data_IF_207369031640
#
_entry.id   IF_207369031640
#
_cell.length_a   1.000
_cell.length_b   1.000
_cell.length_c   1.000
_cell.angle_alpha   90.00
_cell.angle_beta   90.00
_cell.angle_gamma   90.00
#
_symmetry.space_group_name_H-M   'P 1'
#
loop_
_entity.id
_entity.type
_entity.pdbx_description
1 polymer ?
#
# COMPACT_ATOMS: atom_id res chain seq x y z
N UNK A 1 -35.17 18.09 -56.47
CA UNK A 1 -34.91 18.95 -54.77
C UNK A 1 -35.14 17.90 -53.70
N UNK A 2 -36.16 17.56 -53.91
CA UNK A 2 -36.43 16.64 -52.38
C UNK A 2 -35.83 15.48 -52.48
N UNK A 3 -35.65 14.76 -53.28
CA UNK A 3 -34.19 13.50 -52.80
C UNK A 3 -32.89 14.10 -52.39
N UNK A 4 -32.20 15.40 -53.07
CA UNK A 4 -31.30 15.76 -51.94
C UNK A 4 -31.55 16.08 -50.82
N UNK A 5 -32.41 17.03 -50.61
CA UNK A 5 -32.83 17.17 -49.50
C UNK A 5 -33.04 16.38 -48.54
N UNK A 6 -33.56 15.23 -48.90
CA UNK A 6 -33.34 13.98 -47.96
C UNK A 6 -32.19 12.92 -47.27
N UNK A 7 -30.96 13.03 -48.86
CA UNK A 7 -30.25 12.62 -48.92
C UNK A 7 -29.16 13.53 -47.73
N UNK A 8 -29.25 15.12 -47.85
CA UNK A 8 -28.58 15.99 -46.65
C UNK A 8 -28.76 15.60 -45.32
N UNK A 9 -30.53 15.11 -45.20
CA UNK A 9 -30.94 14.89 -43.50
C UNK A 9 -30.44 13.75 -43.22
N UNK A 10 -30.50 12.72 -43.91
CA UNK A 10 -30.26 11.45 -43.52
C UNK A 10 -28.36 11.35 -42.92
N UNK A 11 -27.87 12.22 -44.01
CA UNK A 11 -26.07 12.20 -43.94
C UNK A 11 -26.05 13.07 -42.36
N UNK A 12 -26.70 14.18 -42.31
CA UNK A 12 -26.64 15.07 -41.07
C UNK A 12 -27.09 13.55 -39.42
N UNK A 13 -28.05 13.42 -39.91
CA UNK A 13 -28.25 12.65 -38.62
C UNK A 13 -27.30 11.16 -38.49
N UNK A 14 -26.70 11.20 -39.68
CA UNK A 14 -25.75 9.80 -39.20
C UNK A 14 -24.52 10.43 -38.49
N UNK A 15 -24.34 11.86 -39.12
CA UNK A 15 -22.90 12.31 -38.48
C UNK A 15 -23.52 12.66 -36.99
N UNK A 16 -24.25 13.35 -36.64
CA UNK A 16 -25.08 13.74 -35.47
C UNK A 16 -24.87 12.40 -34.20
N UNK A 17 -25.65 11.03 -34.59
CA UNK A 17 -25.48 9.69 -34.40
C UNK A 17 -23.65 9.36 -33.80
N UNK A 18 -23.03 9.83 -34.90
CA UNK A 18 -21.47 8.96 -34.99
C UNK A 18 -20.83 10.12 -33.83
N UNK A 19 -21.31 11.15 -33.44
CA UNK A 19 -20.70 11.99 -32.33
C UNK A 19 -21.14 11.84 -30.42
N UNK A 20 -21.94 10.34 -30.26
CA UNK A 20 -21.73 10.13 -29.14
C UNK A 20 -20.45 9.38 -28.77
N UNK A 21 -20.09 10.58 -28.44
CA UNK A 21 -18.69 10.55 -27.64
C UNK A 21 -19.23 9.51 -25.91
N UNK A 22 -18.29 8.29 -26.60
CA UNK A 22 -18.44 6.91 -25.50
C UNK A 22 -17.32 6.94 -24.79
N UNK A 23 -17.33 8.03 -23.53
CA UNK A 23 -16.83 7.97 -22.92
C UNK A 23 -16.96 6.98 -21.59
N UNK A 24 -15.41 6.32 -21.67
CA UNK A 24 -15.66 5.45 -21.07
C UNK A 24 -15.20 5.79 -19.70
N UNK A 25 -16.52 5.51 -19.22
CA UNK A 25 -16.46 6.04 -17.47
C UNK A 25 -14.96 5.51 -16.96
N UNK A 26 -13.91 6.58 -16.24
CA UNK A 26 -13.18 5.85 -16.06
C UNK A 26 -13.49 4.97 -14.53
N UNK A 27 -13.21 3.60 -14.58
CA UNK A 27 -13.40 2.69 -13.30
C UNK A 27 -12.77 3.23 -12.08
N UNK A 28 -12.80 4.09 -11.57
CA UNK A 28 -12.34 4.90 -10.34
C UNK A 28 -13.07 4.01 -9.85
N UNK A 29 -11.95 3.15 -8.53
CA UNK A 29 -12.66 2.68 -7.24
C UNK A 29 -13.87 3.31 -6.57
N UNK A 30 -14.62 2.71 -6.34
CA UNK A 30 -15.21 3.02 -5.07
C UNK A 30 -14.85 3.10 -3.58
N UNK A 31 -13.67 1.53 -3.28
CA UNK A 31 -13.29 1.50 -2.19
C UNK A 31 -12.02 0.48 -2.74
N UNK A 32 -11.04 0.44 -1.47
CA UNK A 32 -9.58 -0.05 -1.30
C UNK A 32 -9.41 -1.06 -0.48
N UNK A 33 -9.00 -2.13 -0.58
CA UNK A 33 -8.44 -3.15 0.41
C UNK A 33 -7.46 -2.75 1.32
N UNK A 34 -7.34 -2.58 2.87
CA UNK A 34 -6.54 -2.44 3.66
C UNK A 34 -5.15 -2.92 3.22
N UNK A 35 -4.46 -2.67 3.40
CA UNK A 35 -2.81 -2.92 3.75
C UNK A 35 -2.66 -4.35 4.54
N UNK A 36 -1.96 -5.80 4.08
CA UNK A 36 -2.18 -6.99 4.88
C UNK A 36 -0.64 -6.89 5.27
N UNK A 37 -0.62 -7.80 6.51
CA UNK A 37 0.68 -8.87 7.16
C UNK A 37 1.26 -7.30 7.56
N UNK A 38 0.90 -6.19 8.32
CA UNK A 38 1.84 -5.01 8.11
C UNK A 38 2.41 -5.88 9.86
N UNK A 39 4.00 -5.68 9.70
CA UNK A 39 4.92 -5.90 11.16
C UNK A 39 5.70 -4.42 10.93
N UNK A 40 5.99 -4.08 12.11
CA UNK A 40 7.12 -2.97 12.53
C UNK A 40 8.42 -4.35 13.17
N UNK A 41 9.66 -3.69 12.81
CA UNK A 41 10.69 -4.47 13.67
C UNK A 41 11.71 -3.17 13.74
N UNK A 42 13.06 -3.50 14.23
CA UNK A 42 14.20 -2.97 14.64
C UNK A 42 14.95 -3.40 13.79
N UNK A 43 16.08 -2.54 12.80
CA UNK A 43 17.31 -3.66 11.92
C UNK A 43 18.07 -2.32 11.41
N UNK A 44 18.64 -1.63 11.97
CA UNK A 44 19.66 -0.41 12.69
C UNK A 44 18.83 0.50 12.77
N UNK A 45 17.28 1.11 11.80
CA UNK A 45 16.30 1.91 12.08
C UNK A 45 15.06 0.99 12.24
N UNK A 46 13.82 1.54 12.83
CA UNK A 46 12.54 1.38 12.62
C UNK A 46 11.83 1.10 11.45
N UNK A 47 11.74 -0.23 10.70
CA UNK A 47 11.24 -0.87 9.75
C UNK A 47 9.77 -1.18 9.70
N UNK A 48 9.13 -0.32 8.99
CA UNK A 48 7.60 -0.73 8.49
C UNK A 48 7.63 -1.78 7.86
N UNK A 49 6.87 -2.72 7.63
CA UNK A 49 6.75 -3.75 6.21
C UNK A 49 5.25 -3.95 6.40
N UNK A 50 5.01 -4.12 5.25
CA UNK A 50 3.51 -4.55 4.54
C UNK A 50 3.36 -5.22 3.50
N UNK A 51 2.29 -6.30 3.28
CA UNK A 51 1.83 -6.59 1.45
C UNK A 51 0.68 -5.73 1.33
N UNK A 52 0.72 -5.42 -0.26
CA UNK A 52 -0.18 -4.92 -0.99
C UNK A 52 -1.01 -5.84 -1.34
N UNK A 53 -2.21 -5.81 -1.06
CA UNK A 53 -3.42 -7.06 -1.49
C UNK A 53 -3.16 -6.87 -3.20
N UNK A 54 -3.28 -8.06 -3.71
CA UNK A 54 -3.90 -8.24 -4.74
C UNK A 54 -4.66 -7.49 -5.91
N UNK A 55 -5.52 -6.96 -5.37
CA UNK A 55 -6.81 -6.31 -5.68
C UNK A 55 -6.35 -4.70 -5.76
N UNK A 56 -5.29 -4.44 -5.04
CA UNK A 56 -4.64 -3.44 -5.20
C UNK A 56 -3.31 -3.54 -7.00
N UNK A 57 -2.52 -4.35 -6.64
CA UNK A 57 -1.33 -4.70 -7.30
C UNK A 57 -2.14 -4.77 -8.58
N UNK A 58 -2.86 -5.38 -8.95
CA UNK A 58 -4.26 -5.85 -10.33
C UNK A 58 -4.40 -4.36 -10.87
N UNK A 59 -4.51 -3.10 -9.88
CA UNK A 59 -4.66 -2.03 -10.55
C UNK A 59 -4.22 -1.02 -10.69
N UNK A 60 -3.06 -1.16 -10.03
CA UNK A 60 -1.10 -0.49 -10.30
C UNK A 60 -1.02 -1.03 -11.92
N UNK A 61 -1.30 -2.23 -12.32
CA UNK A 61 -1.12 -3.15 -13.63
C UNK A 61 -1.71 -2.68 -14.80
N UNK A 62 -2.70 -2.04 -14.46
CA UNK A 62 -4.09 -2.22 -14.88
C UNK A 62 -3.90 -0.43 -15.80
N UNK A 63 -3.32 -0.35 -17.43
CA UNK A 63 -3.10 1.02 -17.78
C UNK A 63 -4.53 1.59 -17.88
N UNK A 64 -5.67 1.30 -18.03
CA UNK A 64 -6.66 1.54 -17.93
C UNK A 64 -7.07 2.74 -16.34
N UNK A 65 -6.67 2.40 -15.30
CA UNK A 65 -6.68 3.13 -14.00
C UNK A 65 -6.11 4.65 -14.33
N UNK A 66 -6.83 5.57 -14.85
CA UNK A 66 -6.55 6.86 -14.64
C UNK A 66 -6.48 7.63 -12.89
N UNK A 67 -5.36 7.69 -12.17
CA UNK A 67 -5.12 7.79 -11.08
C UNK A 67 -3.48 7.84 -10.55
N UNK A 68 -3.35 8.02 -9.24
CA UNK A 68 -1.95 7.90 -8.50
C UNK A 68 -2.93 7.23 -7.11
N UNK A 69 -1.89 6.00 -6.71
CA UNK A 69 -2.48 5.52 -5.30
C UNK A 69 -1.27 5.90 -4.83
N UNK A 70 -1.44 5.78 -3.12
CA UNK A 70 -0.32 6.31 -2.06
C UNK A 70 -0.71 5.28 -1.42
N UNK A 71 0.20 5.37 -0.25
CA UNK A 71 0.57 4.94 1.25
C UNK A 71 0.46 6.13 2.10
N UNK A 72 -0.40 5.91 3.78
CA UNK A 72 -0.67 7.08 4.24
C UNK A 72 -0.10 5.92 5.51
N UNK A 73 0.91 6.23 6.28
CA UNK A 73 0.76 5.47 7.68
C UNK A 73 1.03 7.02 8.55
N UNK A 74 0.45 6.31 9.71
CA UNK A 74 0.22 7.32 11.16
C UNK A 74 0.76 6.43 11.94
N UNK A 75 1.34 7.22 13.00
CA UNK A 75 1.99 7.04 14.20
C UNK A 75 1.79 7.26 15.31
N UNK A 76 1.90 7.35 16.85
CA UNK A 76 2.14 7.70 17.93
C UNK A 76 3.08 7.13 19.00
N UNK A 77 3.22 8.04 19.60
CA UNK A 77 4.42 7.60 21.04
C UNK A 77 3.64 7.10 22.01
N UNK A 78 3.55 5.79 22.53
CA UNK A 78 2.97 5.34 23.65
C UNK A 78 1.98 5.14 23.04
N UNK A 79 0.93 5.63 24.33
CA UNK A 79 -0.63 5.74 24.72
C UNK A 79 -1.11 7.34 24.09
N UNK A 80 -0.24 7.93 23.51
CA UNK A 80 -0.59 9.31 22.96
C UNK A 80 -1.16 9.66 21.96
N UNK A 81 -1.53 10.91 21.41
CA UNK A 81 -2.34 10.94 19.55
C UNK A 81 -1.58 10.53 18.97
N UNK A 82 -2.78 10.13 17.68
CA UNK A 82 -2.15 9.76 16.61
C UNK A 82 -1.37 11.48 15.81
N UNK A 83 -0.39 11.19 15.34
CA UNK A 83 -0.01 12.19 14.45
C UNK A 83 -0.60 13.43 13.47
N UNK A 84 -0.91 12.39 12.82
CA UNK A 84 -2.09 13.27 11.60
C UNK A 84 -3.44 13.20 11.86
N UNK A 85 -3.90 11.93 12.27
CA UNK A 85 -4.81 11.68 12.55
C UNK A 85 -6.24 12.04 11.97
N UNK A 86 -5.92 12.08 10.17
CA UNK A 86 -6.62 12.55 9.34
C UNK A 86 -7.48 11.52 9.07
N UNK A 87 -8.99 12.06 9.18
CA UNK A 87 -10.28 11.59 8.66
C UNK A 87 -10.09 11.19 7.39
N UNK A 88 -9.73 12.20 6.27
CA UNK A 88 -10.27 12.31 5.21
C UNK A 88 -8.32 12.67 4.69
N UNK A 89 -7.88 12.12 3.30
CA UNK A 89 -7.09 12.68 3.13
C UNK A 89 -7.05 13.18 1.42
N UNK A 90 -6.06 14.44 1.15
CA UNK A 90 -6.53 15.23 -0.50
C UNK A 90 -5.00 15.72 -0.54
N UNK A 91 -4.78 16.16 -1.23
CA UNK A 91 -3.32 17.21 -2.04
C UNK A 91 -3.00 18.01 -0.93
N UNK A 92 -3.50 18.65 0.13
CA UNK A 92 -3.52 19.55 0.91
C UNK A 92 -2.89 18.85 2.33
N UNK A 93 -3.43 17.22 2.30
CA UNK A 93 -3.32 16.75 3.86
C UNK A 93 -1.87 16.66 3.81
N UNK A 94 -0.98 16.23 3.33
CA UNK A 94 0.83 16.00 3.90
C UNK A 94 1.35 17.24 3.44
N UNK A 95 2.67 17.39 3.42
CA UNK A 95 3.67 18.44 3.21
C UNK A 95 4.55 18.00 2.68
N UNK A 96 4.23 17.57 0.92
CA UNK A 96 5.45 17.48 0.91
C UNK A 96 7.01 17.84 0.66
N UNK A 97 7.29 18.86 0.63
CA UNK A 97 8.18 19.82 0.95
C UNK A 97 8.80 19.42 2.40
N UNK A 98 8.21 19.17 3.46
CA UNK A 98 8.91 18.64 4.85
C UNK A 98 9.55 17.54 5.22
N UNK A 99 10.68 17.49 5.06
CA UNK A 99 12.00 16.46 5.42
C UNK A 99 11.03 15.55 6.33
N UNK A 100 10.76 15.89 7.06
CA UNK A 100 9.45 14.80 8.29
C UNK A 100 8.63 14.23 8.00
N UNK A 101 8.42 14.58 6.54
CA UNK A 101 7.04 13.77 6.66
C UNK A 101 7.16 12.88 5.11
N UNK A 102 8.42 12.63 5.38
CA UNK A 102 9.11 12.04 3.89
C UNK A 102 9.11 10.37 3.73
N UNK A 103 8.61 9.39 4.76
CA UNK A 103 8.58 8.03 4.98
C UNK A 103 7.09 8.04 5.47
N UNK A 104 5.94 9.06 5.63
CA UNK A 104 4.34 8.72 5.95
C UNK A 104 3.42 9.03 4.99
N UNK A 105 3.89 9.70 3.99
CA UNK A 105 2.96 9.60 2.98
C UNK A 105 4.40 9.29 1.48
N UNK A 106 3.53 8.50 0.61
CA UNK A 106 4.00 8.38 -0.73
C UNK A 106 3.58 7.15 -1.66
N UNK A 107 3.90 7.86 -3.05
CA UNK A 107 3.59 6.69 -4.08
C UNK A 107 3.46 5.48 -3.98
N UNK A 108 2.77 4.58 -3.81
CA UNK A 108 3.04 2.93 -3.66
C UNK A 108 3.39 2.28 -5.09
N UNK A 109 3.61 3.17 -6.01
CA UNK A 109 4.41 2.46 -7.35
C UNK A 109 6.08 3.26 -6.92
N UNK A 110 6.40 4.12 -6.30
CA UNK A 110 7.79 4.26 -5.98
C UNK A 110 9.04 3.85 -5.75
N UNK A 111 7.90 2.77 -4.91
CA UNK A 111 8.97 1.64 -3.51
C UNK A 111 8.93 0.08 -4.35
N UNK A 112 10.32 0.10 -4.68
CA UNK A 112 10.03 -0.95 -5.01
C UNK A 112 9.23 -2.51 -4.21
N UNK A 113 8.60 -2.95 -4.92
CA UNK A 113 7.56 -4.07 -4.47
C UNK A 113 8.58 -5.63 -4.53
N UNK A 114 8.45 -6.50 -3.75
CA UNK A 114 9.31 -8.25 -3.95
C UNK A 114 8.44 -8.85 -5.13
N UNK A 115 8.70 -9.85 -5.10
CA UNK A 115 7.38 -11.04 -5.95
C UNK A 115 6.58 -11.20 -4.95
N UNK A 116 6.35 -11.01 -3.64
CA UNK A 116 4.82 -11.16 -2.94
C UNK A 116 4.39 -9.76 -2.65
N UNK A 117 4.55 -9.07 -3.56
CA UNK A 117 3.84 -7.68 -3.15
C UNK A 117 4.25 -6.92 -2.03
N UNK A 118 5.38 -7.33 -1.14
CA UNK A 118 5.93 -6.74 0.00
C UNK A 118 6.55 -5.17 -0.02
N UNK A 119 5.96 -4.58 0.71
CA UNK A 119 7.38 -2.97 0.79
C UNK A 119 7.50 -3.01 2.43
N UNK A 120 8.29 -2.44 2.01
CA UNK A 120 9.25 -1.94 3.39
C UNK A 120 9.49 -0.39 3.54
N UNK A 121 9.27 0.60 4.26
CA UNK A 121 9.95 1.88 4.96
C UNK A 121 10.80 2.04 5.85
N UNK A 122 11.62 2.59 6.33
CA UNK A 122 12.30 3.28 7.46
C UNK A 122 11.88 4.49 8.13
N UNK A 123 12.18 4.43 9.49
CA UNK A 123 11.71 5.72 10.51
C UNK A 123 12.97 6.22 10.85
N UNK A 124 13.41 7.35 11.11
CA UNK A 124 14.83 8.31 11.31
C UNK A 124 14.30 8.90 12.24
N UNK A 125 15.03 9.61 13.09
CA UNK A 125 15.06 10.80 13.84
C UNK A 125 13.92 11.71 13.63
N UNK A 126 14.17 12.17 12.22
CA UNK A 126 13.30 13.00 11.86
C UNK A 126 12.35 13.03 11.92
N UNK A 127 11.74 11.94 11.49
CA UNK A 127 10.22 11.01 11.15
C UNK A 127 9.39 11.42 12.64
N UNK A 128 10.34 11.31 13.73
CA UNK A 128 9.31 11.71 15.37
C UNK A 128 9.83 12.96 15.46
N UNK A 129 10.67 13.74 14.89
CA UNK A 129 10.93 15.76 15.66
C UNK A 129 12.13 14.81 15.76
N UNK A 130 12.85 14.46 16.49
CA UNK A 130 14.15 14.79 17.15
C UNK A 130 15.02 14.85 16.55
N UNK A 131 16.29 15.56 17.45
CA UNK A 131 17.25 16.05 16.10
C UNK A 131 18.37 15.17 15.70
N UNK A 132 18.57 13.67 16.54
CA UNK A 132 19.35 13.16 16.21
C UNK A 132 18.70 11.28 16.99
N UNK A 133 19.86 10.23 15.94
CA UNK A 133 19.04 9.22 16.12
C UNK A 133 19.40 8.41 17.61
N UNK A 134 19.95 8.87 18.42
CA UNK A 134 20.30 8.55 19.80
C UNK A 134 18.86 8.56 21.00
N UNK A 135 17.98 9.86 20.46
CA UNK A 135 16.59 9.97 21.30
C UNK A 135 15.77 8.63 20.18
N UNK A 136 16.09 8.18 19.56
CA UNK A 136 15.37 6.80 19.26
C UNK A 136 15.32 6.08 20.37
N UNK A 137 14.59 5.68 21.53
CA UNK A 137 14.76 4.46 22.58
C UNK A 137 13.51 4.00 22.96
N UNK A 138 13.54 2.45 21.81
CA UNK A 138 13.00 1.40 21.83
C UNK A 138 12.85 0.46 23.02
N UNK A 139 13.72 0.86 24.22
CA UNK A 139 13.18 0.86 25.36
C UNK A 139 12.48 1.28 26.12
N UNK A 140 12.10 2.26 26.29
CA UNK A 140 11.39 3.10 26.57
C UNK A 140 9.98 3.70 26.29
N UNK A 141 10.40 3.92 24.77
CA UNK A 141 9.10 4.57 24.15
C UNK A 141 8.70 3.46 22.88
N UNK A 142 7.29 3.33 23.11
CA UNK A 142 6.32 2.49 22.59
C UNK A 142 6.21 2.64 21.38
N UNK A 143 6.54 2.84 20.03
CA UNK A 143 6.15 3.13 18.84
C UNK A 143 5.18 2.78 18.63
N UNK A 144 4.06 3.02 17.98
CA UNK A 144 2.79 2.06 17.21
C UNK A 144 2.31 2.68 15.66
N UNK A 145 2.20 2.38 15.25
CA UNK A 145 2.13 2.28 13.28
C UNK A 145 0.49 2.13 13.02
N UNK A 146 0.10 2.51 12.18
CA UNK A 146 -0.98 1.88 11.38
C UNK A 146 -0.69 2.34 9.85
N UNK A 147 -0.99 1.88 9.17
CA UNK A 147 -1.44 2.28 7.75
C UNK A 147 -2.50 2.04 6.55
N UNK A 148 -3.04 2.74 5.58
CA UNK A 148 -3.60 3.16 4.68
C UNK A 148 -3.35 2.97 3.78
N UNK A 149 -4.33 2.97 2.49
CA UNK A 149 -3.96 3.31 0.38
C UNK A 149 -4.70 4.35 0.69
N UNK A 150 -4.83 5.51 -0.45
CA UNK A 150 -5.28 6.46 -0.58
C UNK A 150 -5.40 6.39 -2.22
N UNK A 151 -6.41 6.69 -2.82
CA UNK A 151 -5.99 6.87 -4.25
C UNK A 151 -7.03 7.94 -4.94
N UNK A 152 -6.01 8.98 -5.64
CA UNK A 152 -6.31 10.38 -6.12
C UNK A 152 -6.64 10.02 -7.78
N UNK A 153 -8.09 9.65 -8.18
CA UNK A 153 -8.44 9.87 -9.50
C UNK A 153 -8.14 10.85 -10.37
N UNK A 154 -7.62 10.82 -11.52
CA UNK A 154 -7.19 11.60 -12.24
C UNK A 154 -8.12 12.84 -12.88
N UNK A 155 -9.80 12.85 -12.60
CA UNK A 155 -10.45 13.78 -12.41
C UNK A 155 -10.78 15.16 -11.21
N UNK A 156 -9.98 14.22 -10.55
CA UNK A 156 -10.07 15.33 -9.04
C UNK A 156 -9.67 16.99 -9.10
N UNK A 157 -10.09 17.79 -8.44
CA UNK A 157 -9.66 18.75 -8.18
C UNK A 157 -9.10 19.02 -7.28
N UNK A 158 -8.52 20.44 -7.33
CA UNK A 158 -7.40 20.32 -5.89
C UNK A 158 -8.13 20.19 -4.73
N UNK A 159 -7.78 19.70 -3.82
CA UNK A 159 -8.16 19.91 -2.19
C UNK A 159 -9.65 18.53 -2.55
N UNK A 160 -10.26 17.93 -3.43
CA UNK A 160 -10.99 16.35 -3.07
C UNK A 160 -10.17 15.38 -2.71
N UNK A 161 -11.35 15.03 -1.84
CA UNK A 161 -10.74 13.95 -0.68
C UNK A 161 -10.95 12.79 -2.06
N UNK A 162 -9.81 12.47 -1.17
CA UNK A 162 -9.17 10.92 -2.10
C UNK A 162 -10.22 9.16 -1.65
N UNK A 163 -10.04 8.47 -2.41
CA UNK A 163 -10.74 7.48 -2.15
C UNK A 163 -9.81 6.98 -1.15
N UNK A 164 -9.72 6.48 0.00
CA UNK A 164 -9.52 5.47 0.97
C UNK A 164 -9.34 3.94 1.20
N UNK A 165 -8.89 3.57 1.62
CA UNK A 165 -8.87 2.09 2.34
C UNK A 165 -8.87 2.53 3.73
N UNK A 166 -9.68 1.30 4.40
CA UNK A 166 -9.57 1.36 6.04
C UNK A 166 -8.13 1.18 6.16
N UNK A 167 -7.77 1.55 7.76
CA UNK A 167 -6.21 1.49 7.96
C UNK A 167 -6.19 -0.13 8.22
N UNK A 168 -5.20 -0.25 8.37
CA UNK A 168 -4.48 -1.69 8.76
C UNK A 168 -4.32 -2.07 10.24
N UNK A 169 -4.76 -3.30 10.87
CA UNK A 169 -4.32 -3.33 12.15
C UNK A 169 -3.10 -2.78 12.94
N UNK A 170 -3.26 -2.16 14.60
CA UNK A 170 -2.23 -1.11 14.89
C UNK A 170 -0.64 -2.15 14.87
N UNK A 171 0.18 -2.21 14.84
CA UNK A 171 1.75 -2.81 14.78
C UNK A 171 2.56 -1.69 15.85
N UNK A 172 3.05 -2.30 16.80
CA UNK A 172 3.98 -1.52 17.56
C UNK A 172 5.55 -2.40 17.80
N UNK A 173 6.35 -1.00 18.31
CA UNK A 173 8.07 -1.81 18.79
C UNK A 173 8.23 -0.96 19.86
N UNK A 174 9.18 -1.85 20.60
CA UNK A 174 9.45 -1.10 22.03
C UNK A 174 8.70 -0.47 23.15
N UNK A 175 8.87 0.44 23.90
CA UNK A 175 8.37 0.35 25.71
C UNK A 175 8.78 -0.69 26.68
N UNK A 176 8.40 -0.31 27.72
CA UNK A 176 8.70 -1.43 28.99
C UNK A 176 8.63 -2.50 28.83
N UNK A 177 7.45 -2.91 28.61
CA UNK A 177 6.95 -4.12 28.39
C UNK A 177 7.10 -5.00 27.50
N UNK A 178 8.30 -4.68 26.46
CA UNK A 178 8.74 -5.56 25.36
C UNK A 178 8.42 -7.22 26.00
N UNK A 179 7.47 -7.60 25.08
CA UNK A 179 7.41 -9.14 24.46
C UNK A 179 8.53 -9.60 24.84
N UNK A 180 9.52 -10.59 25.71
CA UNK A 180 11.04 -11.02 25.39
C UNK A 180 10.54 -11.93 24.47
N UNK A 181 11.83 -11.61 23.41
CA UNK A 181 11.84 -12.82 22.54
C UNK A 181 11.83 -14.08 22.67
N UNK A 182 11.38 -14.96 21.83
CA UNK A 182 11.04 -16.61 22.56
C UNK A 182 12.22 -17.23 22.65
N UNK A 183 12.08 -17.60 24.16
CA UNK A 183 13.63 -18.30 24.46
C UNK A 183 14.18 -19.44 23.76
N UNK A 184 13.00 -19.66 22.60
CA UNK A 184 13.43 -21.22 21.67
C UNK A 184 12.81 -20.93 20.77
N UNK A 185 13.04 -21.43 18.72
CA UNK A 185 11.93 -21.33 17.90
C UNK A 185 12.08 -22.87 18.34
N UNK A 186 10.66 -23.25 18.65
CA UNK A 186 10.87 -25.31 18.60
C UNK A 186 11.30 -25.45 17.22
N UNK A 187 11.69 -26.60 17.46
CA UNK A 187 12.32 -27.33 15.84
C UNK A 187 10.91 -27.66 15.13
N UNK A 188 11.32 -27.50 13.80
CA UNK A 188 9.98 -28.18 12.91
C UNK A 188 9.87 -29.52 13.13
N UNK A 189 8.98 -30.21 13.41
CA UNK A 189 8.61 -31.74 13.82
C UNK A 189 8.09 -32.34 12.23
N UNK A 190 8.77 -33.52 12.48
CA UNK A 190 8.08 -34.35 11.32
C UNK A 190 8.66 -34.33 9.70
N UNK A 191 10.27 -33.93 10.28
CA UNK A 191 10.93 -33.36 8.65
C UNK A 191 10.80 -34.90 7.95
N UNK A 192 10.30 -34.96 6.90
CA UNK A 192 10.25 -36.08 5.87
C UNK A 192 11.28 -35.79 4.49
N UNK A 193 11.99 -36.33 4.20
CA UNK A 193 12.55 -36.16 2.82
C UNK A 193 12.15 -37.67 1.62
N UNK A 194 11.49 -37.13 0.98
CA UNK A 194 11.23 -37.90 -0.15
C UNK A 194 11.99 -38.11 -1.67
N UNK A 195 12.78 -38.93 -2.00
CA UNK A 195 13.22 -38.87 -3.64
C UNK A 195 12.05 -38.62 -4.44
N UNK A 196 11.97 -37.69 -5.00
CA UNK A 196 10.82 -37.56 -6.65
C UNK A 196 12.04 -37.13 -7.41
N UNK A 197 11.36 -37.63 -8.92
CA UNK A 197 11.89 -37.22 -9.74
C UNK A 197 11.37 -35.82 -11.05
N UNK A 198 12.08 -35.28 -11.42
CA UNK A 198 11.16 -34.13 -12.54
C UNK A 198 10.52 -35.45 -13.48
N UNK A 199 10.13 -34.24 -14.34
CA UNK A 199 9.69 -34.86 -15.89
C UNK A 199 10.81 -35.17 -16.61
N UNK A 200 11.94 -34.65 -16.57
CA UNK A 200 13.56 -35.13 -17.58
C UNK A 200 13.93 -36.10 -16.55
N UNK A 201 13.63 -37.33 -15.48
CA UNK A 201 14.30 -37.79 -14.86
C UNK A 201 15.41 -37.69 -13.96
N UNK A 202 14.98 -36.02 -13.44
CA UNK A 202 16.53 -35.71 -12.78
C UNK A 202 16.00 -35.61 -11.51
N UNK A 203 16.60 -35.98 -10.45
CA UNK A 203 16.12 -36.73 -8.79
C UNK A 203 16.29 -35.09 -8.23
N UNK A 204 15.50 -35.13 -7.01
CA UNK A 204 15.31 -34.34 -5.75
C UNK A 204 14.87 -34.71 -4.83
N UNK A 205 14.86 -34.29 -3.70
CA UNK A 205 15.05 -34.19 -2.39
C UNK A 205 13.32 -33.30 -1.91
N UNK A 206 12.30 -33.44 -1.86
CA UNK A 206 11.17 -33.33 -1.41
C UNK A 206 11.22 -33.16 0.25
N UNK A 207 11.36 -31.89 0.42
CA UNK A 207 11.07 -31.64 2.13
C UNK A 207 9.91 -31.68 2.91
N UNK A 208 9.19 -31.98 3.57
CA UNK A 208 7.78 -31.97 4.38
C UNK A 208 8.35 -31.77 5.91
N UNK A 209 7.63 -30.79 6.27
CA UNK A 209 7.73 -30.57 7.78
C UNK A 209 6.28 -29.93 8.10
N UNK A 210 6.20 -30.25 10.00
CA UNK A 210 5.52 -29.41 10.35
C UNK A 210 5.78 -27.96 11.13
N UNK A 211 5.84 -27.17 11.14
CA UNK A 211 6.11 -25.65 12.10
C UNK A 211 4.89 -25.76 12.90
N UNK A 212 5.89 -25.77 14.65
CA UNK A 212 4.90 -25.97 15.78
C UNK A 212 4.08 -24.45 15.38
#
# INVERSE_FOLDING_TARGET
MKKRLLSLLLALTIVLTASVFSFAESESPTTLEAPQNVNVYYDQDIMLRWTIPQSIVNRMENEEYDGTLYYCIDWKLNDGPWHFNVPKVNSNTYDWAKDTDVNIFGHLGGLSSDENNIQVVFFTHWSFGYDDDSLIDIAKIKYTFRIRFAFEAYDFEEGDDFIMSPYSNEVSIGGPNQVQPPKAIDAPTNLKAELKYKEDDKPYFALNWTNP
#
